data_IF_028298247225
#
_entry.id   IF_028298247225
#
_cell.length_a   1.000
_cell.length_b   1.000
_cell.length_c   1.000
_cell.angle_alpha   90.00
_cell.angle_beta   90.00
_cell.angle_gamma   90.00
#
_symmetry.space_group_name_H-M   'P 1'
#
loop_
_entity.id
_entity.type
_entity.pdbx_description
1 polymer ?
#
# COMPACT_ATOMS: atom_id res chain seq x y z
N UNK A 1 20.98 -46.19 -25.06
CA UNK A 1 21.17 -44.86 -25.58
C UNK A 1 20.05 -44.62 -26.42
N UNK A 2 19.30 -43.33 -26.07
CA UNK A 2 17.86 -43.30 -26.15
C UNK A 2 18.25 -42.05 -27.13
N UNK A 3 18.03 -41.45 -28.54
CA UNK A 3 18.11 -39.90 -28.68
C UNK A 3 16.74 -39.27 -28.62
N UNK A 4 17.18 -37.94 -27.88
CA UNK A 4 16.35 -37.03 -27.42
C UNK A 4 15.65 -36.45 -29.23
N UNK A 5 14.56 -36.14 -28.87
CA UNK A 5 13.90 -35.31 -30.07
C UNK A 5 14.82 -33.87 -29.72
N UNK A 6 14.66 -33.39 -30.50
CA UNK A 6 15.08 -31.83 -30.73
C UNK A 6 13.41 -31.30 -31.44
N UNK A 7 12.74 -30.42 -30.63
CA UNK A 7 12.15 -29.62 -30.74
C UNK A 7 12.42 -28.50 -31.09
N UNK A 8 12.15 -28.50 -32.35
CA UNK A 8 12.57 -26.54 -32.89
C UNK A 8 11.24 -26.07 -32.53
N UNK A 9 11.17 -25.19 -31.87
CA UNK A 9 10.11 -24.58 -31.90
C UNK A 9 10.48 -23.52 -32.82
N UNK A 10 9.22 -23.06 -34.09
CA UNK A 10 9.26 -22.34 -34.78
C UNK A 10 9.30 -20.88 -33.93
N UNK A 11 10.31 -20.69 -34.72
CA UNK A 11 9.97 -18.97 -34.43
C UNK A 11 9.00 -17.91 -34.95
N UNK A 12 7.81 -18.09 -33.97
CA UNK A 12 6.93 -17.46 -34.24
C UNK A 12 7.33 -15.71 -34.33
N UNK A 13 7.76 -14.90 -35.77
CA UNK A 13 7.57 -14.04 -35.96
C UNK A 13 6.30 -13.54 -36.46
N UNK A 14 5.06 -12.94 -34.89
CA UNK A 14 3.52 -12.95 -35.36
C UNK A 14 4.18 -11.52 -35.74
N UNK A 15 3.40 -11.72 -37.14
CA UNK A 15 3.03 -9.97 -38.04
C UNK A 15 1.56 -9.66 -36.59
N UNK A 16 1.97 -8.70 -35.54
CA UNK A 16 0.93 -8.71 -34.72
C UNK A 16 0.44 -7.41 -35.48
N UNK A 17 -1.11 -7.78 -35.67
CA UNK A 17 -1.90 -6.49 -36.66
C UNK A 17 -1.84 -5.23 -35.31
N UNK A 18 -1.91 -3.92 -36.26
CA UNK A 18 -1.21 -2.52 -35.16
C UNK A 18 -2.50 -2.63 -34.49
N UNK A 19 -3.69 -2.67 -34.60
CA UNK A 19 -4.76 -2.65 -33.59
C UNK A 19 -4.42 -3.21 -32.16
N UNK A 20 -3.78 -4.48 -32.39
CA UNK A 20 -4.02 -5.84 -31.29
C UNK A 20 -2.49 -5.07 -30.79
N UNK A 21 -1.68 -4.58 -30.76
CA UNK A 21 -0.60 -4.26 -30.22
C UNK A 21 -1.23 -3.04 -29.49
N UNK A 22 -2.03 -2.15 -29.77
CA UNK A 22 -2.81 -0.78 -29.22
C UNK A 22 -3.53 -1.76 -28.11
N UNK A 23 -4.75 -2.72 -28.07
CA UNK A 23 -4.90 -3.71 -27.16
C UNK A 23 -3.88 -4.10 -26.34
N UNK A 24 -2.93 -4.79 -26.48
CA UNK A 24 -1.67 -5.03 -25.48
C UNK A 24 -1.47 -3.85 -24.84
N UNK A 25 -0.99 -2.81 -25.26
CA UNK A 25 -0.70 -1.71 -24.66
C UNK A 25 -1.65 -1.14 -23.99
N UNK A 26 -2.42 -1.26 -23.72
CA UNK A 26 -4.15 -0.52 -23.06
C UNK A 26 -4.21 -1.66 -22.03
N UNK A 27 -4.20 -3.45 -22.28
CA UNK A 27 -3.90 -4.01 -21.62
C UNK A 27 -3.25 -4.43 -20.03
N UNK A 28 -1.46 -3.76 -21.05
CA UNK A 28 -0.52 -3.76 -19.90
C UNK A 28 -0.49 -2.63 -19.49
N UNK A 29 -1.04 -1.42 -19.59
CA UNK A 29 -1.33 -0.08 -18.99
C UNK A 29 -2.53 -0.19 -17.70
N UNK A 30 -3.62 -1.12 -18.03
CA UNK A 30 -4.58 -1.39 -16.89
C UNK A 30 -4.12 -2.33 -15.65
N UNK A 31 -2.85 -3.46 -16.26
CA UNK A 31 -2.15 -4.11 -15.45
C UNK A 31 -0.81 -4.01 -14.18
N UNK A 32 -1.02 -2.92 -14.83
CA UNK A 32 0.12 -1.76 -14.21
C UNK A 32 -0.77 -0.94 -12.96
N UNK A 33 -2.30 -0.56 -13.23
CA UNK A 33 -2.60 0.19 -12.30
C UNK A 33 -3.26 -0.81 -11.24
N UNK A 34 -3.37 -2.09 -10.88
CA UNK A 34 -3.75 -2.48 -10.02
C UNK A 34 -2.16 -2.59 -8.72
N UNK A 35 -2.77 -1.02 -8.16
CA UNK A 35 -1.43 -0.75 -7.01
C UNK A 35 -2.28 -1.78 -5.93
N UNK A 36 -1.53 -2.86 -5.17
CA UNK A 36 -1.47 -3.44 -3.95
C UNK A 36 -1.28 -2.97 -2.75
N UNK A 37 -1.32 -3.07 -1.39
CA UNK A 37 -1.82 -2.12 -0.51
C UNK A 37 0.12 -2.62 -0.28
N UNK A 38 0.95 -1.69 0.41
CA UNK A 38 2.29 -1.82 0.28
C UNK A 38 2.43 -1.50 1.84
N UNK A 39 2.98 -2.68 2.64
CA UNK A 39 3.07 -2.23 3.91
C UNK A 39 4.07 -1.19 4.81
N UNK A 40 3.56 -0.53 5.27
CA UNK A 40 4.37 0.83 6.32
C UNK A 40 5.08 0.60 6.85
N UNK A 41 6.53 1.57 6.91
CA UNK A 41 7.75 1.43 7.99
C UNK A 41 7.35 2.16 9.09
N UNK A 42 8.21 2.38 10.09
CA UNK A 42 8.34 3.00 10.96
C UNK A 42 8.72 4.86 10.62
N UNK A 43 9.71 4.69 9.40
CA UNK A 43 10.08 5.80 8.85
C UNK A 43 8.77 6.70 8.26
N UNK A 44 7.89 5.67 7.70
CA UNK A 44 6.90 6.36 6.58
C UNK A 44 5.56 6.57 7.53
N UNK A 45 5.72 5.87 9.00
CA UNK A 45 4.91 5.97 10.26
C UNK A 45 5.18 7.68 11.13
N UNK A 46 6.90 7.99 10.77
CA UNK A 46 7.45 9.03 11.58
C UNK A 46 6.92 10.50 10.29
N UNK A 47 7.40 10.17 9.53
CA UNK A 47 6.62 10.78 8.23
C UNK A 47 5.21 11.65 8.31
N UNK A 48 4.63 10.46 8.38
CA UNK A 48 2.67 10.76 8.65
C UNK A 48 2.47 11.61 10.37
N UNK A 49 3.15 11.26 11.21
CA UNK A 49 3.27 11.71 12.51
C UNK A 49 3.60 13.23 12.60
N UNK A 50 4.61 13.62 11.30
CA UNK A 50 5.19 14.97 10.90
C UNK A 50 4.07 15.63 10.36
N UNK A 51 3.47 15.24 9.40
CA UNK A 51 2.61 15.92 8.62
C UNK A 51 1.01 16.11 9.48
N UNK A 52 0.70 15.31 10.21
CA UNK A 52 -0.60 15.10 10.57
C UNK A 52 -0.68 16.25 12.12
N UNK A 53 0.77 16.60 12.74
CA UNK A 53 0.84 17.99 13.45
C UNK A 53 1.33 18.70 12.82
N UNK A 54 1.24 18.66 11.88
CA UNK A 54 1.51 20.28 11.07
C UNK A 54 0.06 20.17 10.73
N UNK A 55 -0.99 19.51 10.03
CA UNK A 55 -1.98 20.07 9.23
C UNK A 55 -3.24 19.99 10.47
N UNK A 56 -2.86 19.50 11.56
CA UNK A 56 -3.82 19.66 12.97
C UNK A 56 -3.38 20.72 13.81
N UNK A 57 -2.37 21.18 13.38
CA UNK A 57 -1.84 22.31 14.73
C UNK A 57 -1.87 22.10 15.91
N UNK A 58 -1.00 20.45 16.13
CA UNK A 58 -0.87 19.57 17.42
C UNK A 58 0.26 20.40 18.21
N UNK A 59 -0.64 20.86 19.69
CA UNK A 59 0.23 21.49 20.46
C UNK A 59 1.64 20.42 20.85
N UNK A 60 2.87 21.21 21.12
CA UNK A 60 4.30 20.72 21.90
C UNK A 60 4.13 19.91 22.88
N UNK A 61 2.93 20.08 23.73
CA UNK A 61 2.51 19.08 24.77
C UNK A 61 2.47 18.05 24.30
N UNK A 62 0.79 17.91 23.55
CA UNK A 62 0.49 16.50 22.89
C UNK A 62 1.60 16.37 22.17
N UNK A 63 1.97 16.37 21.15
CA UNK A 63 3.46 16.02 20.61
C UNK A 63 4.05 15.25 21.55
N UNK A 64 4.49 15.81 22.77
CA UNK A 64 5.26 15.32 23.78
C UNK A 64 4.65 14.11 24.52
N UNK A 65 3.36 13.95 24.58
CA UNK A 65 2.52 12.72 25.06
C UNK A 65 2.68 11.74 24.05
N UNK A 66 2.19 11.93 22.67
CA UNK A 66 2.17 10.69 21.25
C UNK A 66 3.71 10.05 21.38
N UNK A 67 4.89 10.87 21.55
CA UNK A 67 6.10 10.50 21.48
C UNK A 67 6.74 9.78 22.41
N UNK A 68 5.89 9.44 23.54
CA UNK A 68 5.72 8.32 24.20
C UNK A 68 4.69 7.59 24.62
N UNK A 69 3.86 7.53 23.59
CA UNK A 69 2.45 6.48 23.63
C UNK A 69 1.63 6.60 24.11
N UNK A 70 1.28 8.31 24.81
CA UNK A 70 0.43 8.46 25.89
C UNK A 70 -0.75 9.36 24.76
N UNK A 71 -1.88 8.74 24.49
CA UNK A 71 -2.95 9.30 23.52
C UNK A 71 -4.43 9.53 24.22
N UNK A 72 -4.33 10.62 25.07
CA UNK A 72 -5.64 11.66 25.43
C UNK A 72 -6.74 10.84 25.00
N UNK A 73 -8.01 10.77 25.47
CA UNK A 73 -9.43 10.52 25.02
C UNK A 73 -9.77 11.80 24.71
N UNK A 74 -9.29 12.70 23.73
CA UNK A 74 -10.01 13.82 23.54
C UNK A 74 -10.16 14.02 21.90
N UNK A 75 -10.55 14.90 21.24
CA UNK A 75 -11.12 14.87 19.74
C UNK A 75 -9.59 15.41 19.17
N UNK A 76 -8.68 15.67 19.41
CA UNK A 76 -7.73 16.60 18.68
C UNK A 76 -7.08 14.81 18.93
N UNK A 77 -6.63 14.23 19.40
CA UNK A 77 -5.98 13.12 19.66
C UNK A 77 -6.51 11.88 18.58
N UNK A 78 -8.14 11.88 18.59
CA UNK A 78 -8.80 11.37 17.74
C UNK A 78 -8.47 11.90 16.23
N UNK A 79 -8.64 13.57 16.24
CA UNK A 79 -8.42 13.32 14.51
C UNK A 79 -7.02 13.20 14.19
N UNK A 80 -6.15 13.26 15.06
CA UNK A 80 -4.54 13.03 15.04
C UNK A 80 -4.15 11.28 14.42
N UNK A 81 -5.10 10.78 14.86
CA UNK A 81 -4.52 9.07 14.90
C UNK A 81 -5.83 9.11 13.69
N UNK A 82 -6.75 9.70 13.15
CA UNK A 82 -7.29 9.52 12.57
C UNK A 82 -6.62 9.69 11.07
N UNK A 83 -5.82 10.84 10.98
CA UNK A 83 -5.09 11.69 9.83
C UNK A 83 -3.99 10.62 9.65
N UNK A 84 -3.32 9.94 10.73
CA UNK A 84 -2.43 8.95 10.42
C UNK A 84 -2.97 7.59 9.87
N UNK A 85 -4.12 6.90 10.45
CA UNK A 85 -4.15 5.56 9.80
C UNK A 85 -5.22 5.80 8.28
N UNK A 86 -5.62 6.78 8.02
CA UNK A 86 -5.85 7.47 6.31
C UNK A 86 -4.43 7.67 5.63
N UNK A 87 -3.88 8.54 5.47
CA UNK A 87 -2.12 8.04 5.09
C UNK A 87 -1.93 6.80 4.86
N UNK A 88 -1.56 6.36 5.84
CA UNK A 88 -1.24 4.65 5.98
C UNK A 88 -2.22 3.60 5.55
N UNK A 89 -3.50 4.00 4.85
CA UNK A 89 -4.57 3.36 4.13
C UNK A 89 -5.11 1.81 5.06
N UNK A 90 -5.41 2.17 6.57
CA UNK A 90 -6.03 1.30 7.68
C UNK A 90 -7.22 1.86 7.60
N UNK A 91 -7.75 3.26 7.70
CA UNK A 91 -8.50 3.82 7.70
C UNK A 91 -9.39 4.30 6.61
N UNK A 92 -10.56 4.42 6.06
CA UNK A 92 -11.26 5.51 5.28
C UNK A 92 -12.39 6.08 5.74
N UNK A 93 -12.35 7.40 5.59
CA UNK A 93 -13.43 7.99 6.36
C UNK A 93 -14.78 7.62 6.31
N UNK A 94 -15.36 7.20 5.04
CA UNK A 94 -16.92 6.71 4.18
C UNK A 94 -17.12 5.51 5.45
N UNK A 95 -16.06 4.28 4.59
CA UNK A 95 -15.92 2.95 5.18
C UNK A 95 -15.26 2.19 6.41
N UNK A 96 -15.11 3.36 7.11
CA UNK A 96 -13.94 2.71 8.45
C UNK A 96 -13.06 1.97 8.47
N UNK A 97 -12.66 1.08 9.14
CA UNK A 97 -11.09 0.47 8.83
C UNK A 97 -11.34 -0.62 7.85
N UNK A 98 -9.99 -0.65 7.10
CA UNK A 98 -9.73 -1.03 5.97
C UNK A 98 -8.94 -2.53 6.45
N UNK A 99 -9.92 -3.58 6.70
CA UNK A 99 -9.53 -4.99 7.80
C UNK A 99 -8.17 -5.90 7.12
N UNK A 100 -8.67 -5.29 5.62
CA UNK A 100 -7.61 -6.36 4.64
C UNK A 100 -5.85 -5.95 4.87
N UNK A 101 -5.77 -4.62 4.63
CA UNK A 101 -4.90 -3.72 4.93
C UNK A 101 -4.34 -3.53 6.60
N UNK A 102 -5.23 -3.57 7.51
CA UNK A 102 -4.60 -4.00 8.86
C UNK A 102 -4.40 -4.99 9.42
N UNK A 103 -4.98 -6.26 8.32
CA UNK A 103 -4.00 -7.73 8.74
C UNK A 103 -2.60 -7.80 8.35
N UNK A 104 -2.46 -7.39 6.75
CA UNK A 104 -1.21 -7.23 5.84
C UNK A 104 -0.04 -5.91 7.04
N UNK A 105 -0.51 -5.26 7.51
CA UNK A 105 0.26 -4.25 7.80
C UNK A 105 0.47 -4.83 9.48
N UNK A 106 -0.31 -5.89 9.95
CA UNK A 106 0.14 -5.72 11.75
C UNK A 106 -0.02 -7.60 12.05
N UNK A 107 0.11 -8.45 10.71
CA UNK A 107 0.31 -9.49 10.85
C UNK A 107 1.68 -10.00 11.47
N UNK A 108 2.52 -9.14 10.93
CA UNK A 108 4.05 -9.08 11.55
C UNK A 108 4.44 -10.48 11.10
N UNK A 109 4.25 -11.23 9.83
CA UNK A 109 4.22 -12.33 9.52
C UNK A 109 4.24 -13.71 10.32
N UNK A 110 2.76 -13.45 11.20
CA UNK A 110 2.19 -14.80 11.57
C UNK A 110 0.84 -15.44 10.58
N UNK A 111 0.78 -15.17 9.54
CA UNK A 111 0.70 -15.97 8.07
C UNK A 111 1.05 -16.44 7.16
N UNK A 112 2.70 -16.39 7.59
CA UNK A 112 3.47 -16.80 6.60
C UNK A 112 3.59 -18.40 6.63
N UNK A 113 2.51 -18.89 7.26
CA UNK A 113 3.07 -20.72 7.06
C UNK A 113 1.75 -21.44 6.80
#
# INVERSE_FOLDING_TARGET
VFPAPSKEYPRVVQAVPSKMKLFIAVFALIAVAAADFTVKTTDDLQTYRSECVSSHSISDELVAKYRKWDFPEDDTTQCYIKCIFNKMELFDDNNGPIVDNLVLQLAHGRDAD
#
